data_IF_277427275064
#
_entry.id   IF_277427275064
#
_cell.length_a   1.000
_cell.length_b   1.000
_cell.length_c   1.000
_cell.angle_alpha   90.00
_cell.angle_beta   90.00
_cell.angle_gamma   90.00
#
_symmetry.space_group_name_H-M   'P 1'
#
loop_
_entity.id
_entity.type
_entity.pdbx_description
1 polymer ?
#
# COMPACT_ATOMS: atom_id res chain seq x y z
N UNK A 1 -4.43 -12.86 9.54
CA UNK A 1 -3.11 -13.45 10.23
C UNK A 1 -3.22 -13.45 11.78
N UNK A 2 -3.97 -12.40 12.28
CA UNK A 2 -4.40 -11.81 13.48
C UNK A 2 -2.86 -11.53 14.48
N UNK A 3 -1.89 -10.89 13.40
CA UNK A 3 -0.50 -10.23 13.87
C UNK A 3 -1.01 -8.88 14.15
N UNK A 4 -2.26 -8.59 13.37
CA UNK A 4 -2.43 -7.07 13.69
C UNK A 4 -2.86 -6.63 14.81
N UNK A 5 -3.16 -7.61 15.43
CA UNK A 5 -3.72 -7.49 17.22
C UNK A 5 -2.71 -7.77 18.15
N UNK A 6 -1.92 -8.48 18.01
CA UNK A 6 -0.65 -8.79 18.85
C UNK A 6 0.18 -7.41 18.67
N UNK A 7 0.77 -7.01 17.10
CA UNK A 7 1.26 -5.42 16.91
C UNK A 7 0.23 -4.25 17.90
N UNK A 8 -0.79 -4.14 17.81
CA UNK A 8 -1.38 -2.93 18.48
C UNK A 8 -1.46 -3.28 19.95
N UNK A 9 -1.48 -4.24 20.27
CA UNK A 9 -1.32 -4.70 21.80
C UNK A 9 -0.29 -4.06 22.22
N UNK A 10 1.36 -5.10 21.66
CA UNK A 10 2.45 -4.43 21.83
C UNK A 10 3.06 -3.00 21.96
N UNK A 11 2.08 -2.31 21.02
CA UNK A 11 2.53 -0.70 21.12
C UNK A 11 1.50 -0.13 21.50
N UNK A 12 0.49 -0.75 22.56
CA UNK A 12 0.08 0.43 23.78
C UNK A 12 0.77 0.22 25.05
N UNK A 13 1.18 -1.17 25.15
CA UNK A 13 1.84 -1.41 26.01
C UNK A 13 3.38 -0.34 26.15
N UNK A 14 3.91 -0.02 24.74
CA UNK A 14 5.21 0.68 24.78
C UNK A 14 4.68 2.15 25.22
N UNK A 15 3.25 2.66 25.15
CA UNK A 15 3.17 4.03 25.14
C UNK A 15 3.14 4.64 23.95
N UNK A 16 2.88 4.14 22.66
CA UNK A 16 3.07 4.91 21.31
C UNK A 16 1.11 4.34 20.66
N UNK A 17 1.25 5.74 19.85
CA UNK A 17 -0.01 6.18 19.38
C UNK A 17 -0.54 5.58 18.35
N UNK A 18 -0.92 5.27 17.55
CA UNK A 18 -0.98 4.23 16.19
C UNK A 18 -2.82 4.89 15.23
N UNK A 19 -2.84 5.28 14.30
CA UNK A 19 -3.89 5.45 13.53
C UNK A 19 -3.87 5.33 11.90
N UNK A 20 -4.61 4.65 11.50
CA UNK A 20 -4.61 4.84 9.81
C UNK A 20 -4.09 5.92 9.38
N UNK A 21 -3.36 5.99 8.21
CA UNK A 21 -2.99 7.26 7.44
C UNK A 21 -3.67 7.87 6.69
N UNK A 22 -4.52 6.60 5.69
CA UNK A 22 -5.70 7.21 5.05
C UNK A 22 -7.01 6.34 5.45
N UNK A 23 -8.08 7.07 4.90
CA UNK A 23 -9.68 7.30 5.75
C UNK A 23 -9.80 7.72 6.54
N UNK A 24 -10.96 7.80 7.51
CA UNK A 24 -11.04 8.50 8.45
C UNK A 24 -11.60 7.63 9.79
N UNK A 25 -10.76 8.83 11.03
CA UNK A 25 -10.85 7.88 12.39
C UNK A 25 -9.50 7.06 12.48
N UNK A 26 -9.86 5.63 12.89
CA UNK A 26 -9.00 4.77 13.25
C UNK A 26 -9.19 3.54 11.95
N UNK A 27 -10.01 3.96 11.31
CA UNK A 27 -9.37 3.09 9.81
C UNK A 27 -8.42 3.03 8.68
N UNK A 28 -7.46 2.09 8.84
CA UNK A 28 -6.32 1.93 7.72
C UNK A 28 -6.30 1.96 6.70
N UNK A 29 -7.36 2.69 5.83
CA UNK A 29 -7.49 1.99 4.42
C UNK A 29 -6.32 2.08 3.39
N UNK A 30 -6.07 0.66 2.48
CA UNK A 30 -4.95 0.21 2.14
C UNK A 30 -4.27 0.54 2.99
N UNK A 31 -3.84 -0.37 4.54
CA UNK A 31 -2.57 -0.82 4.93
C UNK A 31 -1.85 0.13 5.19
N UNK A 32 -1.85 0.93 5.55
CA UNK A 32 -1.36 2.33 5.71
C UNK A 32 -1.55 3.01 7.09
N UNK A 33 -0.65 2.47 8.04
CA UNK A 33 -0.61 3.07 9.88
C UNK A 33 0.61 3.93 10.33
N UNK A 34 0.13 5.07 10.87
CA UNK A 34 0.92 6.25 11.44
C UNK A 34 1.17 5.65 12.72
N UNK A 35 2.43 5.43 13.14
CA UNK A 35 3.15 5.33 14.74
C UNK A 35 3.62 6.31 15.39
N UNK A 36 3.18 7.03 16.33
CA UNK A 36 3.67 8.57 16.98
C UNK A 36 4.02 8.39 18.44
N UNK A 37 4.95 8.93 19.06
CA UNK A 37 5.59 9.02 20.59
C UNK A 37 4.15 9.73 20.70
N UNK A 38 3.96 9.09 22.15
CA UNK A 38 3.18 9.78 23.14
C UNK A 38 3.60 11.36 23.88
N UNK A 39 5.02 10.48 24.75
CA UNK A 39 5.62 10.90 25.66
C UNK A 39 6.40 12.08 25.05
N UNK A 40 6.51 13.49 25.39
CA UNK A 40 6.77 14.44 25.49
C UNK A 40 7.75 15.06 26.05
N UNK A 41 7.99 14.88 27.34
CA UNK A 41 8.84 15.60 28.57
C UNK A 41 9.28 13.96 29.41
N UNK A 42 10.89 14.28 29.77
CA UNK A 42 11.84 13.75 30.60
C UNK A 42 12.25 12.88 29.36
N UNK A 43 12.65 12.90 28.54
CA UNK A 43 13.29 12.39 27.65
C UNK A 43 13.52 13.20 26.75
N UNK A 44 14.95 13.08 25.75
CA UNK A 44 15.57 13.83 24.90
C UNK A 44 14.71 12.89 23.57
N UNK A 45 15.14 13.95 22.56
CA UNK A 45 14.12 13.90 21.04
C UNK A 45 15.61 12.45 20.65
N UNK A 46 16.72 13.01 20.93
CA UNK A 46 17.49 11.78 19.96
C UNK A 46 17.47 10.42 21.08
N UNK A 47 16.77 10.32 22.11
CA UNK A 47 16.64 9.47 23.31
C UNK A 47 15.20 8.79 22.76
N UNK A 48 14.18 9.44 22.23
CA UNK A 48 12.96 9.36 21.11
C UNK A 48 13.17 8.54 19.95
N UNK A 49 13.76 8.97 19.12
CA UNK A 49 14.48 8.39 17.84
C UNK A 49 15.18 7.31 17.62
N UNK A 50 16.06 7.02 19.27
CA UNK A 50 16.58 5.94 19.05
C UNK A 50 15.99 4.69 19.53
N UNK A 51 14.69 5.14 20.43
CA UNK A 51 13.89 4.04 20.80
C UNK A 51 13.02 3.23 19.96
N UNK A 52 12.39 4.55 18.75
CA UNK A 52 11.65 4.16 17.61
C UNK A 52 12.62 3.22 16.77
N UNK A 53 13.85 3.62 16.48
CA UNK A 53 15.24 2.97 15.66
C UNK A 53 15.36 1.70 15.90
N UNK A 54 15.65 1.54 17.02
CA UNK A 54 16.40 0.04 18.05
C UNK A 54 15.18 -0.79 18.70
N UNK A 55 14.61 -0.48 18.74
CA UNK A 55 13.41 -1.15 19.56
C UNK A 55 11.95 -1.34 19.09
N UNK A 56 11.66 -0.16 18.86
CA UNK A 56 10.18 -0.04 18.04
C UNK A 56 9.77 -0.91 16.53
N UNK A 57 10.68 0.13 15.62
CA UNK A 57 10.71 -0.26 14.14
C UNK A 57 11.01 -2.12 13.81
N UNK A 58 12.35 -2.52 14.68
CA UNK A 58 12.32 -3.85 14.18
C UNK A 58 11.55 -4.66 14.82
N UNK A 59 10.91 -4.65 15.61
CA UNK A 59 8.93 -5.56 16.61
C UNK A 59 8.13 -5.46 15.19
N UNK A 60 8.16 -4.26 15.04
CA UNK A 60 6.74 -4.05 13.80
C UNK A 60 7.39 -4.96 12.73
N UNK A 61 8.62 -4.58 11.87
CA UNK A 61 9.21 -5.45 10.35
C UNK A 61 8.98 -7.20 11.21
N UNK A 62 9.24 -7.68 12.14
CA UNK A 62 9.21 -8.92 12.62
C UNK A 62 7.57 -9.09 12.33
N UNK A 63 6.74 -8.37 13.21
CA UNK A 63 5.35 -9.13 13.13
C UNK A 63 4.76 -9.09 11.35
N UNK A 64 5.24 -8.40 10.88
CA UNK A 64 4.71 -7.88 9.88
C UNK A 64 5.37 -9.24 8.39
N UNK A 65 6.80 -9.22 8.78
CA UNK A 65 7.61 -10.53 7.81
C UNK A 65 6.65 -11.70 8.39
N UNK A 66 6.57 -11.80 9.57
CA UNK A 66 5.61 -13.12 10.20
C UNK A 66 4.57 -13.71 9.60
N UNK A 67 3.35 -12.60 9.64
CA UNK A 67 2.57 -12.45 9.12
C UNK A 67 2.49 -12.85 7.53
N UNK A 68 3.05 -12.22 6.53
CA UNK A 68 3.51 -12.99 5.39
C UNK A 68 4.22 -13.85 5.05
N UNK A 69 4.98 -14.58 5.71
CA UNK A 69 5.72 -15.56 6.09
C UNK A 69 4.21 -16.44 6.17
N UNK A 70 3.34 -16.54 6.92
CA UNK A 70 2.08 -17.29 6.96
C UNK A 70 1.23 -17.18 6.43
N UNK A 71 1.13 -15.76 5.51
CA UNK A 71 0.27 -16.18 3.88
C UNK A 71 0.86 -17.01 3.07
N UNK A 72 1.81 -16.66 2.60
CA UNK A 72 2.70 -17.14 1.77
C UNK A 72 2.68 -18.76 2.09
N UNK A 73 2.69 -19.47 3.25
CA UNK A 73 3.24 -21.13 3.75
C UNK A 73 1.91 -21.11 3.24
N UNK A 74 1.01 -20.58 3.91
CA UNK A 74 -0.43 -21.24 4.67
C UNK A 74 -1.29 -21.51 3.52
N UNK A 75 -1.52 -20.15 3.26
CA UNK A 75 -2.62 -19.82 2.36
C UNK A 75 -2.08 -19.08 0.81
N UNK A 76 -1.57 -19.82 0.45
CA UNK A 76 -0.57 -19.51 -1.09
C UNK A 76 -1.68 -19.23 -2.05
N UNK A 77 -2.46 -20.13 -2.23
CA UNK A 77 -4.16 -20.11 -3.46
C UNK A 77 -4.65 -18.42 -2.53
N UNK A 78 -5.04 -17.98 -1.53
CA UNK A 78 -5.80 -17.12 -1.01
C UNK A 78 -4.72 -15.98 -1.04
N UNK A 79 -3.36 -15.86 -1.10
CA UNK A 79 -2.59 -14.75 -1.67
C UNK A 79 -2.51 -14.22 -3.31
N UNK A 80 -2.63 -15.52 -3.81
CA UNK A 80 -2.72 -15.77 -5.69
C UNK A 80 -3.83 -15.05 -5.82
N UNK A 81 -5.05 -15.67 -5.28
CA UNK A 81 -6.61 -14.63 -5.70
C UNK A 81 -6.46 -13.18 -5.50
N UNK A 82 -6.44 -13.11 -4.53
CA UNK A 82 -6.54 -11.36 -3.84
C UNK A 82 -5.42 -10.89 -5.16
N UNK A 83 -4.19 -10.94 -5.48
CA UNK A 83 -3.27 -10.76 -5.75
C UNK A 83 -4.42 -10.22 -7.90
N UNK A 84 -4.73 -11.26 -8.09
CA UNK A 84 -4.97 -11.73 -9.40
C UNK A 84 -6.59 -10.45 -9.37
N UNK A 85 -7.40 -10.54 -8.78
CA UNK A 85 -7.87 -10.21 -8.17
C UNK A 85 -8.47 -8.38 -8.25
N UNK A 86 -6.84 -8.33 -7.79
CA UNK A 86 -6.59 -6.50 -7.38
C UNK A 86 -5.86 -6.16 -9.12
N UNK A 87 -5.05 -7.02 -9.59
CA UNK A 87 -4.77 -6.66 -10.73
C UNK A 87 -6.29 -6.58 -11.90
N UNK A 88 -7.01 -7.64 -12.29
CA UNK A 88 -8.09 -7.32 -12.75
C UNK A 88 -8.82 -6.56 -13.04
N UNK A 89 -9.70 -5.90 -11.46
CA UNK A 89 -10.07 -4.82 -11.05
C UNK A 89 -9.78 -3.55 -11.40
N UNK A 90 -8.67 -3.06 -11.30
CA UNK A 90 -7.93 -2.16 -11.02
C UNK A 90 -6.84 -1.36 -12.84
N UNK A 91 -7.26 -2.81 -13.82
CA UNK A 91 -6.85 -2.74 -15.42
C UNK A 91 -8.25 -2.58 -15.83
N UNK A 92 -9.17 -2.75 -15.08
CA UNK A 92 -10.43 -2.72 -16.22
C UNK A 92 -11.72 -1.72 -15.35
N UNK A 93 -11.72 -1.54 -14.19
CA UNK A 93 -12.81 -0.66 -13.55
C UNK A 93 -12.86 0.32 -14.26
N UNK A 94 -14.13 1.02 -14.95
CA UNK A 94 -14.26 2.25 -15.41
C UNK A 94 -14.24 3.73 -14.06
N UNK A 95 -14.93 2.74 -13.08
CA UNK A 95 -15.63 3.72 -11.80
C UNK A 95 -14.79 2.90 -10.51
N UNK A 96 -14.03 3.77 -9.75
CA UNK A 96 -13.08 3.01 -8.63
C UNK A 96 -13.15 4.54 -7.81
N UNK A 97 -14.17 3.70 -6.64
CA UNK A 97 -14.12 4.99 -5.20
C UNK A 97 -12.57 4.61 -4.84
N UNK A 98 -12.42 5.75 -3.89
CA UNK A 98 -11.23 6.25 -3.15
C UNK A 98 -11.03 4.57 -1.86
N UNK A 99 -11.70 4.07 -1.02
CA UNK A 99 -11.55 2.92 -0.46
C UNK A 99 -11.00 2.23 -1.15
N UNK A 100 -12.04 1.72 -2.52
CA UNK A 100 -11.49 0.52 -2.89
C UNK A 100 -10.40 0.81 -3.89
N UNK A 101 -9.82 1.77 -4.26
CA UNK A 101 -8.63 1.80 -4.72
C UNK A 101 -7.14 1.87 -3.96
N UNK A 102 -7.65 2.34 -2.51
CA UNK A 102 -6.60 2.28 -1.67
C UNK A 102 -6.50 0.35 -1.31
N UNK A 103 -7.84 -0.14 -0.94
CA UNK A 103 -7.75 -1.61 -0.89
C UNK A 103 -6.85 -2.47 -1.78
N UNK A 104 -7.29 -2.02 -3.24
CA UNK A 104 -6.99 -3.05 -4.22
C UNK A 104 -5.38 -2.32 -4.82
N UNK A 105 -5.02 -1.17 -4.76
CA UNK A 105 -3.19 -0.77 -4.16
C UNK A 105 -2.24 -1.48 -3.40
N UNK A 106 -3.21 -1.74 -2.00
CA UNK A 106 -2.38 -2.51 -1.27
C UNK A 106 -2.01 -3.81 -1.77
N UNK A 107 -3.16 -4.87 -2.64
CA UNK A 107 -2.59 -6.06 -3.06
C UNK A 107 -1.82 -6.39 -3.80
N UNK A 108 -1.45 -4.83 -4.05
CA UNK A 108 -0.49 -5.16 -5.44
C UNK A 108 0.48 -4.78 -4.89
N UNK A 109 0.87 -3.73 -4.24
CA UNK A 109 1.92 -3.59 -2.93
C UNK A 109 2.68 -4.21 -2.04
N UNK A 110 1.68 -5.61 -1.55
CA UNK A 110 1.92 -6.60 -0.87
C UNK A 110 2.53 -7.11 -1.73
N UNK A 111 2.17 -7.83 -3.35
CA UNK A 111 2.46 -9.14 -4.07
C UNK A 111 3.49 -8.46 -4.35
N UNK A 112 4.28 -7.42 -4.86
CA UNK A 112 5.44 -6.59 -5.03
C UNK A 112 6.80 -6.34 -4.08
N UNK A 113 6.32 -6.14 -2.85
CA UNK A 113 7.22 -6.37 -1.60
C UNK A 113 7.42 -7.88 -1.21
N UNK A 114 6.37 -8.98 -1.32
CA UNK A 114 6.44 -10.36 -1.50
C UNK A 114 7.65 -10.72 -1.69
N UNK A 115 7.58 -10.25 -3.64
CA UNK A 115 8.57 -10.54 -4.61
C UNK A 115 9.95 -10.65 -4.06
N UNK A 116 9.94 -8.75 -3.75
CA UNK A 116 11.41 -8.02 -3.59
C UNK A 116 12.30 -8.54 -2.53
N UNK A 117 11.57 -8.98 -0.89
CA UNK A 117 11.96 -9.27 0.09
C UNK A 117 11.92 -10.82 0.31
N UNK A 118 11.13 -11.07 -0.22
CA UNK A 118 10.93 -13.10 0.02
C UNK A 118 10.99 -13.79 -0.96
N UNK A 119 11.28 -13.43 -2.38
CA UNK A 119 11.47 -14.11 -3.36
C UNK A 119 9.99 -14.51 -3.99
N UNK A 120 9.01 -14.23 -3.46
CA UNK A 120 7.48 -14.96 -3.49
C UNK A 120 7.26 -15.08 -4.78
N UNK A 121 6.52 -16.38 -5.86
CA UNK A 121 6.58 -16.08 -6.75
C UNK A 121 5.31 -16.65 -7.28
N UNK A 122 4.26 -16.53 -7.10
CA UNK A 122 2.85 -17.26 -7.26
C UNK A 122 2.37 -16.79 -8.30
N UNK A 123 1.46 -17.47 -9.41
CA UNK A 123 1.43 -17.32 -10.54
C UNK A 123 0.92 -15.38 -10.93
N UNK A 124 0.13 -14.98 -9.90
CA UNK A 124 -0.02 -13.64 -10.05
C UNK A 124 0.65 -12.60 -9.65
N UNK A 125 1.65 -13.29 -8.69
CA UNK A 125 2.94 -12.36 -8.35
C UNK A 125 3.98 -12.00 -9.62
N UNK A 126 4.16 -13.53 -10.53
CA UNK A 126 4.91 -13.29 -11.69
C UNK A 126 3.97 -12.56 -12.86
N UNK A 127 2.72 -12.63 -12.93
CA UNK A 127 2.08 -11.82 -14.24
C UNK A 127 1.99 -9.97 -13.49
N UNK A 128 2.06 -9.49 -11.91
CA UNK A 128 2.55 -8.34 -11.57
C UNK A 128 3.37 -7.56 -12.32
N UNK A 129 4.44 -8.62 -11.92
CA UNK A 129 6.48 -8.03 -12.08
C UNK A 129 6.29 -7.69 -13.64
N UNK A 130 5.86 -8.54 -14.62
CA UNK A 130 5.67 -8.26 -15.66
C UNK A 130 4.66 -7.23 -16.47
N UNK A 131 4.04 -6.76 -15.30
CA UNK A 131 3.32 -5.59 -15.47
C UNK A 131 4.64 -4.43 -15.65
N UNK A 132 4.10 -3.42 -16.88
CA UNK A 132 5.06 -2.25 -17.46
C UNK A 132 4.75 -0.89 -16.16
N UNK A 133 5.73 -0.69 -15.19
CA UNK A 133 5.25 1.03 -14.47
C UNK A 133 5.48 2.23 -15.73
N UNK A 134 4.89 3.51 -15.42
CA UNK A 134 5.13 4.57 -16.25
C UNK A 134 6.82 4.96 -16.17
N UNK A 135 6.79 4.93 -16.88
CA UNK A 135 8.77 5.29 -17.64
C UNK A 135 8.76 6.08 -18.47
N UNK A 136 8.90 7.37 -18.02
CA UNK A 136 8.99 8.65 -19.11
C UNK A 136 10.00 8.93 -20.51
N UNK A 137 10.66 7.65 -20.47
CA UNK A 137 11.49 7.72 -21.59
C UNK A 137 11.24 6.83 -22.84
N UNK A 138 11.01 7.18 -24.28
CA UNK A 138 10.36 6.17 -25.23
C UNK A 138 11.32 5.18 -25.71
N UNK A 139 12.70 5.58 -25.35
CA UNK A 139 13.85 4.74 -25.76
C UNK A 139 14.57 3.47 -24.97
N UNK A 140 13.20 3.26 -23.47
CA UNK A 140 14.02 2.40 -22.50
C UNK A 140 13.00 1.07 -22.71
N UNK A 141 13.78 0.24 -22.13
CA UNK A 141 13.10 -1.08 -22.49
C UNK A 141 11.80 -0.89 -21.01
N UNK A 142 10.30 -1.67 -21.13
CA UNK A 142 9.49 -1.50 -20.24
C UNK A 142 10.13 -2.26 -18.79
N UNK A 143 10.48 -1.42 -18.22
CA UNK A 143 10.82 -1.32 -16.82
C UNK A 143 9.43 -2.78 -15.66
N UNK A 144 9.41 -3.27 -15.16
CA UNK A 144 8.85 -3.56 -14.13
C UNK A 144 8.22 -2.84 -13.34
N UNK A 145 7.08 -2.84 -13.12
CA UNK A 145 6.23 -2.13 -12.22
C UNK A 145 6.51 -2.32 -10.59
N UNK A 146 7.24 -0.50 -10.59
CA UNK A 146 7.64 -0.86 -8.85
C UNK A 146 6.82 -0.38 -7.84
N UNK A 147 6.99 -0.92 -6.91
CA UNK A 147 6.81 -0.32 -5.59
C UNK A 147 6.73 1.53 -5.58
N UNK A 148 7.46 2.12 -5.76
CA UNK A 148 7.23 3.42 -6.43
C UNK A 148 6.13 3.83 -6.88
N UNK A 149 5.70 3.44 -8.15
CA UNK A 149 4.97 3.83 -9.06
C UNK A 149 3.35 3.31 -8.07
N UNK A 150 3.31 2.07 -7.33
CA UNK A 150 2.37 2.02 -6.79
C UNK A 150 2.51 2.64 -5.96
N UNK A 151 3.21 3.34 -5.06
CA UNK A 151 3.08 4.29 -4.04
C UNK A 151 2.31 5.93 -4.33
N UNK A 152 3.19 6.12 -5.54
CA UNK A 152 2.77 7.33 -6.12
C UNK A 152 0.89 7.10 -6.94
N UNK A 153 0.69 5.96 -6.97
CA UNK A 153 -0.89 5.70 -7.15
C UNK A 153 -1.65 6.35 -6.09
N UNK A 154 -1.08 5.73 -4.97
CA UNK A 154 -1.69 5.73 -3.25
C UNK A 154 -1.71 7.54 -3.42
N UNK A 155 -1.44 8.55 -3.96
CA UNK A 155 -0.72 9.56 -3.35
C UNK A 155 -1.88 10.38 -4.20
N UNK A 156 -1.87 10.08 -6.02
CA UNK A 156 -2.11 11.03 -6.92
C UNK A 156 -3.63 10.50 -6.97
N UNK A 157 -4.27 9.71 -6.58
CA UNK A 157 -5.76 9.03 -6.71
C UNK A 157 -6.48 9.49 -5.55
N UNK A 158 -6.58 9.93 -4.53
CA UNK A 158 -6.78 10.65 -3.17
C UNK A 158 -7.82 11.90 -3.80
N UNK A 159 -8.75 11.82 -3.02
CA UNK A 159 -9.95 12.63 -4.07
C UNK A 159 -9.48 14.47 -3.51
N UNK A 160 -8.45 14.67 -2.84
CA UNK A 160 -8.02 16.25 -2.78
C UNK A 160 -6.85 16.48 -3.84
N UNK A 161 -6.00 15.64 -4.06
CA UNK A 161 -5.25 15.28 -4.74
C UNK A 161 -5.83 15.58 -6.40
N UNK A 162 -6.45 14.69 -6.66
CA UNK A 162 -7.61 14.58 -7.57
C UNK A 162 -8.00 15.99 -8.16
N UNK A 163 -8.84 16.73 -7.31
CA UNK A 163 -9.33 18.00 -7.50
C UNK A 163 -8.45 19.01 -7.31
N UNK A 164 -7.33 19.17 -6.77
CA UNK A 164 -6.03 19.97 -7.51
C UNK A 164 -5.59 19.54 -8.16
N UNK A 165 -4.90 18.64 -9.17
CA UNK A 165 -4.68 18.10 -10.29
C UNK A 165 -5.68 18.57 -11.34
N UNK A 166 -7.18 18.29 -11.16
CA UNK A 166 -8.04 18.66 -12.11
C UNK A 166 -8.20 20.31 -12.56
N UNK A 167 -7.97 21.02 -10.81
CA UNK A 167 -8.08 22.22 -11.41
C UNK A 167 -9.55 22.63 -10.87
N UNK A 168 -10.52 22.23 -10.98
CA UNK A 168 -11.60 22.27 -10.71
C UNK A 168 -12.51 21.31 -9.90
N UNK A 169 -13.54 22.08 -9.34
CA UNK A 169 -14.29 21.11 -8.37
C UNK A 169 -14.72 19.76 -9.11
N UNK A 170 -14.71 18.96 -8.93
CA UNK A 170 -15.35 17.57 -9.49
C UNK A 170 -16.24 16.66 -8.25
N UNK A 171 -17.22 16.24 -8.97
CA UNK A 171 -18.58 15.70 -8.01
C UNK A 171 -17.98 14.15 -8.15
N UNK A 172 -18.43 13.08 -6.89
CA UNK A 172 -17.66 11.81 -6.43
C UNK A 172 -17.71 11.12 -7.91
N UNK A 173 -18.53 11.27 -8.73
CA UNK A 173 -18.68 10.36 -9.79
C UNK A 173 -17.91 10.72 -10.69
N UNK A 174 -17.50 11.57 -10.97
CA UNK A 174 -16.35 12.12 -12.07
C UNK A 174 -14.91 11.93 -11.44
N UNK A 175 -14.60 11.82 -9.62
CA UNK A 175 -13.38 11.74 -9.48
C UNK A 175 -13.23 9.96 -9.14
N UNK A 176 -13.75 9.09 -8.93
CA UNK A 176 -14.22 8.15 -9.20
C UNK A 176 -13.86 7.43 -10.77
N UNK A 177 -14.45 8.41 -11.81
CA UNK A 177 -13.81 7.71 -13.37
C UNK A 177 -12.63 8.42 -13.66
N UNK A 178 -12.22 9.42 -13.07
CA UNK A 178 -10.72 9.89 -13.30
C UNK A 178 -9.58 9.37 -12.81
N UNK A 179 -9.98 8.47 -11.16
CA UNK A 179 -9.17 7.37 -10.75
C UNK A 179 -8.92 6.81 -11.42
N UNK A 180 -10.14 5.76 -11.38
CA UNK A 180 -9.66 4.79 -12.57
C UNK A 180 -9.52 4.68 -13.83
N UNK A 181 -9.21 6.12 -14.66
CA UNK A 181 -8.29 6.13 -15.90
C UNK A 181 -7.07 6.40 -15.36
N UNK A 182 -6.77 7.26 -14.35
CA UNK A 182 -5.14 7.03 -13.94
C UNK A 182 -4.57 5.84 -13.71
N UNK A 183 -5.64 5.20 -12.35
CA UNK A 183 -4.81 3.88 -12.29
C UNK A 183 -4.46 3.05 -13.86
N UNK A 184 -5.94 2.85 -14.07
CA UNK A 184 -5.34 2.33 -15.86
C UNK A 184 -4.62 2.36 -16.73
N UNK A 185 -4.49 3.77 -16.80
CA UNK A 185 -3.30 4.45 -17.50
C UNK A 185 -1.54 4.27 -16.91
N UNK A 186 -2.05 3.81 -15.71
CA UNK A 186 -0.81 3.47 -15.25
C UNK A 186 0.42 2.06 -14.89
N UNK A 187 -1.50 1.14 -14.99
CA UNK A 187 -1.18 -0.46 -15.23
C UNK A 187 -1.46 -0.88 -16.41
N UNK A 188 -2.50 -0.34 -17.40
CA UNK A 188 -2.03 -0.95 -18.99
C UNK A 188 -0.81 0.59 -19.56
N UNK A 189 0.15 0.38 -19.57
CA UNK A 189 0.76 1.25 -20.87
C UNK A 189 -0.05 0.95 -22.11
N UNK A 190 -0.81 1.74 -22.58
CA UNK A 190 -1.27 1.17 -23.89
C UNK A 190 -1.23 0.43 -24.64
N UNK A 191 -2.14 -0.65 -24.99
CA UNK A 191 -2.24 -1.53 -25.82
C UNK A 191 -3.07 -0.66 -27.16
#
# INVERSE_FOLDING_TARGET
TGQIEKFLNATRDMGLAIRGLFGEGTEAAGDFYQLSNQVTLGISDADIVSQFENAVIPEIVEYENAARNQLLSKEPDVLDDKISRAIALLRNAHLISSQEALFLLSHLRLGINMHENMGASTPAIKRLCKLSGIGSDADKEPQPLSITTINRLFMLTQPAHLQLNYGKSLDPTHRDALRAKIIRSALNQDT
#
